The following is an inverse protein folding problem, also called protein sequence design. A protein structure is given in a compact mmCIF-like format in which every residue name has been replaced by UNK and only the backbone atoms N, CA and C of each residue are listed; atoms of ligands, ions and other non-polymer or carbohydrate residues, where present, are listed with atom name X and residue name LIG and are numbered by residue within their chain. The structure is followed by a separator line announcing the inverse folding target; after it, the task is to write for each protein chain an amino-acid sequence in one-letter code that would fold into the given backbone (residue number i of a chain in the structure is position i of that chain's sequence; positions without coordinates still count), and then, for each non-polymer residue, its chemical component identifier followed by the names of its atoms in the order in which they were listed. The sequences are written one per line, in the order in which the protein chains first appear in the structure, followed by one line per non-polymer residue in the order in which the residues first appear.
data_IF_819829379437
#
_entry.id   IF_819829379437
#
_cell.length_a   1.000
_cell.length_b   1.000
_cell.length_c   1.000
_cell.angle_alpha   90.00
_cell.angle_beta   90.00
_cell.angle_gamma   90.00
#
_symmetry.space_group_name_H-M   'P 1'
#
loop_
_entity.id
_entity.type
_entity.pdbx_description
1 polymer ?
#
# COMPACT_ATOMS: atom_id res chain seq x y z
N UNK A 1 -0.22 -3.20 -6.40
CA UNK A 1 -1.72 -3.27 -7.12
C UNK A 1 -1.93 -2.00 -7.45
N UNK A 2 -1.99 -2.03 -8.79
CA UNK A 2 -2.86 -0.92 -9.65
C UNK A 2 -4.23 -1.57 -9.92
N UNK A 3 -5.34 -0.82 -9.18
CA UNK A 3 -6.88 -1.35 -9.88
C UNK A 3 -6.97 -1.38 -11.11
N UNK A 4 -7.23 -2.12 -11.91
CA UNK A 4 -7.01 -2.10 -13.34
C UNK A 4 -8.26 -1.56 -14.73
N UNK A 5 -8.21 -0.28 -15.10
CA UNK A 5 -8.75 -0.22 -16.42
C UNK A 5 -9.55 -1.26 -17.24
N UNK A 6 -10.72 -1.65 -17.10
CA UNK A 6 -11.03 -2.73 -18.90
C UNK A 6 -11.91 -1.99 -19.58
N UNK A 7 -11.18 -2.45 -20.63
CA UNK A 7 -10.28 -2.94 -21.35
C UNK A 7 -8.81 -2.57 -21.85
N UNK A 8 -8.99 -1.03 -21.61
CA UNK A 8 -7.37 0.08 -22.70
C UNK A 8 -6.95 0.54 -21.53
N UNK A 9 -6.58 -0.06 -20.31
CA UNK A 9 -5.32 0.53 -19.47
C UNK A 9 -3.96 0.63 -20.02
N UNK A 10 -3.16 1.99 -20.34
CA UNK A 10 -2.10 2.23 -20.50
C UNK A 10 -1.26 2.43 -19.37
N UNK A 11 -0.02 1.81 -19.25
CA UNK A 11 0.94 2.60 -18.48
C UNK A 11 2.67 2.31 -18.95
N UNK A 12 3.23 3.14 -18.12
CA UNK A 12 4.92 2.30 -18.60
C UNK A 12 5.16 2.69 -17.11
N UNK A 13 6.17 1.41 -16.65
CA UNK A 13 6.42 1.33 -14.96
C UNK A 13 7.73 0.40 -14.96
N UNK A 14 8.64 1.31 -15.28
CA UNK A 14 9.97 0.62 -15.27
C UNK A 14 10.51 0.66 -13.58
N UNK A 15 11.21 -0.41 -13.59
CA UNK A 15 11.77 -0.84 -11.85
C UNK A 15 13.22 -0.19 -11.77
N UNK A 16 14.01 0.02 -11.08
CA UNK A 16 16.02 0.09 -11.45
C UNK A 16 15.63 -0.86 -9.78
N UNK A 17 17.33 -1.82 -9.76
CA UNK A 17 16.85 -1.96 -8.61
C UNK A 17 18.63 -2.01 -8.13
N UNK A 18 18.80 -1.19 -7.10
CA UNK A 18 20.73 -0.43 -6.66
C UNK A 18 20.31 -1.41 -5.52
N UNK A 19 22.10 -1.09 -5.21
CA UNK A 19 22.31 -1.95 -4.02
C UNK A 19 21.51 -1.94 -2.74
N UNK A 20 20.63 -0.82 -2.29
CA UNK A 20 20.05 -1.13 -0.96
C UNK A 20 18.77 -0.17 -1.69
N UNK A 21 18.20 0.00 -2.41
CA UNK A 21 17.10 0.96 -2.99
C UNK A 21 16.50 0.22 -4.49
N UNK A 22 15.17 0.18 -4.14
CA UNK A 22 14.34 -0.49 -5.49
C UNK A 22 13.87 1.20 -6.27
N UNK A 23 14.10 1.86 -7.23
CA UNK A 23 13.31 2.84 -7.67
C UNK A 23 12.03 2.21 -8.13
N UNK A 24 10.84 2.37 -8.14
CA UNK A 24 10.01 2.37 -8.99
C UNK A 24 9.04 3.59 -9.33
N UNK A 25 9.06 3.97 -10.87
CA UNK A 25 8.46 4.73 -11.86
C UNK A 25 7.78 4.95 -12.77
N UNK A 26 6.24 5.74 -12.76
CA UNK A 26 5.40 5.10 -13.24
C UNK A 26 4.93 6.59 -14.43
N UNK A 27 4.53 5.86 -15.54
CA UNK A 27 4.55 7.39 -16.51
C UNK A 27 3.30 6.90 -17.59
N UNK A 28 2.91 8.04 -18.32
CA UNK A 28 1.88 7.95 -19.12
C UNK A 28 0.62 6.55 -18.71
N UNK A 29 0.08 7.00 -17.15
CA UNK A 29 -0.92 6.26 -16.62
C UNK A 29 -2.14 7.05 -16.68
N UNK A 30 -3.01 5.88 -17.65
CA UNK A 30 -4.34 6.80 -18.20
C UNK A 30 -5.19 5.04 -18.27
N UNK A 31 -6.64 5.63 -18.21
CA UNK A 31 -8.06 4.82 -18.56
C UNK A 31 -8.91 6.21 -18.55
N UNK A 32 -9.80 5.55 -19.63
CA UNK A 32 -11.20 6.01 -20.68
C UNK A 32 -12.05 5.54 -19.53
N UNK A 33 -12.84 4.15 -19.09
CA UNK A 33 -13.74 3.96 -18.73
C UNK A 33 -14.50 4.52 -17.70
N UNK A 34 -13.44 5.30 -17.03
CA UNK A 34 -14.05 6.03 -15.52
C UNK A 34 -13.98 5.58 -14.15
N UNK A 35 -13.48 4.34 -14.22
CA UNK A 35 -12.93 4.04 -13.01
C UNK A 35 -11.46 4.59 -12.13
N UNK A 36 -11.75 4.87 -11.39
CA UNK A 36 -10.60 5.63 -10.32
C UNK A 36 -8.93 4.96 -9.98
N UNK A 37 -8.20 4.84 -10.68
CA UNK A 37 -6.45 4.51 -11.02
C UNK A 37 -6.20 4.86 -9.61
N UNK A 38 -5.32 3.44 -8.95
CA UNK A 38 -4.15 3.43 -7.87
C UNK A 38 -3.05 3.30 -7.88
N UNK A 39 -1.76 3.56 -7.81
CA UNK A 39 -0.90 2.66 -7.55
C UNK A 39 -0.76 2.63 -5.63
N UNK A 40 -0.98 1.53 -5.08
CA UNK A 40 -0.02 1.27 -4.35
C UNK A 40 1.50 0.97 -4.16
N UNK A 41 1.76 1.82 -3.34
CA UNK A 41 3.58 1.82 -2.98
C UNK A 41 3.56 0.40 -1.62
N UNK A 42 2.82 0.33 -1.09
CA UNK A 42 2.63 -0.93 0.21
C UNK A 42 1.58 -1.27 0.29
N UNK A 43 1.50 -2.69 1.01
CA UNK A 43 0.59 -3.04 1.19
C UNK A 43 0.98 -4.70 2.45
N UNK A 44 1.59 -4.17 3.76
CA UNK A 44 2.09 -4.99 4.79
C UNK A 44 1.08 -5.78 5.54
N UNK A 45 1.00 -7.09 5.93
CA UNK A 45 0.69 -7.53 7.13
C UNK A 45 2.01 -7.56 8.20
N UNK A 46 1.04 -6.35 9.23
CA UNK A 46 2.03 -5.46 10.49
C UNK A 46 2.27 -6.83 11.75
N UNK A 47 1.52 -8.16 11.50
CA UNK A 47 1.32 -9.06 12.34
C UNK A 47 0.19 -9.43 13.38
N UNK A 48 0.12 -9.49 14.08
CA UNK A 48 -1.17 -9.91 15.08
C UNK A 48 -0.99 -9.46 16.11
N UNK A 49 -0.47 -8.37 16.88
CA UNK A 49 -0.50 -6.96 17.47
C UNK A 49 -0.51 -5.61 16.79
N UNK A 50 -0.17 -5.42 15.44
CA UNK A 50 -0.78 -4.12 14.99
C UNK A 50 -0.06 -2.87 14.64
N UNK A 51 1.17 -3.05 15.58
CA UNK A 51 1.77 -2.12 16.28
C UNK A 51 3.24 -1.37 15.56
N UNK A 52 3.21 -1.65 14.47
CA UNK A 52 4.51 -0.99 13.55
C UNK A 52 4.38 0.21 14.10
N UNK A 53 5.32 1.21 13.97
CA UNK A 53 5.02 2.53 14.23
C UNK A 53 5.12 3.57 12.77
N UNK A 54 4.67 3.91 12.07
CA UNK A 54 4.38 4.49 10.73
C UNK A 54 4.89 6.29 10.97
N UNK A 55 5.87 6.66 10.04
CA UNK A 55 6.03 8.11 10.61
C UNK A 55 6.45 8.57 9.58
N UNK A 56 5.67 9.57 8.66
CA UNK A 56 5.84 10.64 7.34
C UNK A 56 6.45 11.89 7.60
N UNK A 57 7.37 12.23 7.74
CA UNK A 57 8.29 13.62 7.49
C UNK A 57 8.25 14.10 8.66
N UNK A 58 8.88 12.58 9.47
CA UNK A 58 9.22 13.00 11.11
C UNK A 58 8.43 12.64 11.85
N UNK A 59 7.03 13.02 11.52
CA UNK A 59 5.92 12.50 12.39
C UNK A 59 5.52 11.56 12.43
N UNK A 60 5.14 10.90 13.67
CA UNK A 60 4.70 9.63 13.93
C UNK A 60 2.93 9.63 13.90
N UNK A 61 2.27 8.80 13.14
CA UNK A 61 1.07 8.51 13.25
C UNK A 61 0.48 7.45 13.88
N UNK A 62 -1.31 7.59 14.63
CA UNK A 62 -1.71 6.73 14.99
C UNK A 62 -1.53 5.10 14.75
N UNK A 63 -0.88 4.28 16.18
CA UNK A 63 -0.66 2.98 15.47
C UNK A 63 -1.93 2.24 15.40
N UNK A 64 -3.25 2.63 16.56
CA UNK A 64 -4.48 2.30 16.76
C UNK A 64 -5.33 2.35 15.50
N UNK A 65 -6.16 1.21 15.16
CA UNK A 65 -6.49 0.75 14.43
C UNK A 65 -8.25 0.60 14.43
N UNK A 66 -9.08 1.11 13.35
CA UNK A 66 -9.06 1.88 12.21
C UNK A 66 -8.24 2.95 12.26
N UNK A 67 -7.29 3.08 11.34
CA UNK A 67 -7.03 4.57 11.02
C UNK A 67 -6.67 4.76 9.32
N UNK A 68 -7.20 5.91 8.95
CA UNK A 68 -6.66 6.54 7.57
C UNK A 68 -6.46 7.65 7.65
N UNK A 69 -5.87 8.18 6.43
CA UNK A 69 -5.62 9.64 6.14
C UNK A 69 -5.11 9.94 4.45
N UNK A 70 -5.62 11.50 4.27
CA UNK A 70 -5.05 11.55 2.89
C UNK A 70 -3.48 12.44 3.44
N UNK A 71 -2.43 12.22 2.97
CA UNK A 71 -0.68 12.83 3.37
C UNK A 71 -0.70 13.42 2.27
N UNK A 72 -0.89 15.05 2.47
CA UNK A 72 -0.39 15.71 1.09
C UNK A 72 0.80 16.18 1.39
N UNK A 73 1.79 16.16 0.36
CA UNK A 73 3.27 17.16 0.13
C UNK A 73 4.23 15.74 1.10
N UNK A 74 3.76 14.44 1.23
CA UNK A 74 4.63 13.30 2.23
C UNK A 74 5.92 13.63 0.94
N UNK A 75 6.94 13.69 1.51
CA UNK A 75 8.73 13.77 1.14
C UNK A 75 8.93 11.93 1.35
N UNK A 76 8.97 11.61 2.41
CA UNK A 76 9.49 10.43 3.06
C UNK A 76 8.43 9.58 3.91
N UNK A 77 8.17 8.19 3.79
CA UNK A 77 7.61 7.69 5.00
C UNK A 77 8.27 6.74 5.36
N UNK A 78 8.24 5.79 6.67
CA UNK A 78 8.58 4.67 7.12
C UNK A 78 7.89 3.56 7.53
N UNK A 79 7.71 2.61 7.90
CA UNK A 79 7.65 1.48 8.84
C UNK A 79 8.21 0.30 9.48
N UNK A 80 8.06 0.98 10.90
CA UNK A 80 9.25 -0.03 11.69
C UNK A 80 9.33 -1.13 11.76
N UNK A 81 10.52 -1.92 11.64
CA UNK A 81 10.76 -2.97 11.44
C UNK A 81 10.99 -3.19 9.50
N UNK A 82 10.18 -2.76 9.15
CA UNK A 82 10.30 -2.89 7.54
C UNK A 82 11.11 -2.34 6.93
N UNK A 83 10.49 -1.41 5.84
CA UNK A 83 11.18 -0.26 5.24
C UNK A 83 10.76 0.93 5.56
N UNK A 84 11.44 1.85 4.41
CA UNK A 84 11.36 3.49 3.89
C UNK A 84 10.97 3.02 2.69
N UNK A 85 9.84 4.53 2.41
CA UNK A 85 9.62 5.28 1.43
C UNK A 85 10.43 6.44 0.53
N UNK A 86 10.21 7.10 -0.47
CA UNK A 86 10.96 8.51 -0.26
C UNK A 86 10.13 8.75 -1.60
N UNK A 87 9.75 9.75 -1.44
CA UNK A 87 8.61 10.72 -2.93
C UNK A 87 9.52 11.98 -3.54
N UNK A 88 10.42 11.36 -4.33
CA UNK A 88 11.09 12.74 -4.97
C UNK A 88 9.86 13.74 -5.71
N UNK A 89 9.95 15.08 -5.12
CA UNK A 89 9.29 16.29 -5.36
C UNK A 89 7.74 16.12 -4.57
N UNK A 90 7.71 15.03 -3.52
CA UNK A 90 6.74 14.98 -3.00
C UNK A 90 5.57 14.05 -3.43
N UNK A 91 4.83 13.91 -2.97
CA UNK A 91 3.45 13.29 -2.85
C UNK A 91 1.92 13.05 -2.33
N UNK A 92 1.21 13.09 -2.83
CA UNK A 92 -0.15 12.94 -2.21
C UNK A 92 -0.56 10.74 -1.86
N UNK A 93 -0.44 10.47 -0.81
CA UNK A 93 -0.65 9.22 -0.08
C UNK A 93 -1.57 9.35 0.51
N UNK A 94 -2.56 8.19 0.15
CA UNK A 94 -3.93 7.31 1.00
C UNK A 94 -2.91 6.73 2.09
N UNK A 95 -2.99 6.57 3.06
CA UNK A 95 -2.71 5.44 4.08
C UNK A 95 -4.18 4.82 4.46
N UNK A 96 -3.82 3.58 4.78
CA UNK A 96 -5.17 2.78 5.90
C UNK A 96 -4.34 2.26 6.84
N UNK A 97 -4.89 2.01 7.65
CA UNK A 97 -4.22 0.80 8.81
C UNK A 97 -5.67 -0.18 9.07
N UNK A 98 -5.90 -1.27 9.13
CA UNK A 98 -6.97 -1.88 9.19
C UNK A 98 -6.60 -3.34 9.77
N UNK A 99 -7.56 -3.93 10.40
CA UNK A 99 -7.52 -5.38 10.69
C UNK A 99 -8.57 -5.88 9.70
N UNK A 100 -7.60 -7.07 9.06
CA UNK A 100 -8.20 -7.91 7.78
C UNK A 100 -9.44 -9.20 8.48
N UNK A 101 -10.12 -9.48 7.79
CA UNK A 101 -10.45 -11.08 8.36
C UNK A 101 -10.17 -11.86 6.61
N UNK A 102 -10.44 -13.00 7.06
CA UNK A 102 -10.25 -13.88 5.63
C UNK A 102 -10.63 -15.44 5.79
N UNK A 103 -10.87 -16.14 5.06
CA UNK A 103 -10.40 -17.54 5.14
C UNK A 103 -10.02 -18.09 3.83
N UNK A 104 -8.99 -19.02 3.92
CA UNK A 104 -9.18 -19.52 2.34
C UNK A 104 -9.88 -19.97 1.72
N UNK A 105 -10.65 -20.56 2.05
CA UNK A 105 -12.04 -20.73 1.14
C UNK A 105 -12.65 -18.86 -0.07
N UNK A 106 -11.99 -18.28 0.68
CA UNK A 106 -12.79 -16.93 -0.15
C UNK A 106 -11.52 -17.28 -1.61
N UNK A 107 -10.13 -17.47 -1.73
CA UNK A 107 -9.57 -17.59 -2.50
C UNK A 107 -9.48 -18.80 -3.31
N UNK A 108 -9.69 -20.26 -2.84
CA UNK A 108 -9.53 -21.59 -3.04
C UNK A 108 -10.86 -21.92 -2.76
N UNK A 109 -12.11 -22.48 -3.71
CA UNK A 109 -12.69 -23.09 -2.98
C UNK A 109 -12.53 -24.48 -2.25
N UNK A 110 -11.48 -24.99 -2.19
CA UNK A 110 -11.30 -26.26 -1.27
C UNK A 110 -10.54 -25.93 -0.30
N UNK A 111 -10.64 -24.46 0.27
CA UNK A 111 -9.93 -24.12 1.09
C UNK A 111 -10.58 -24.70 2.69
N UNK A 112 -10.09 -24.04 3.84
CA UNK A 112 -10.33 -24.17 5.06
C UNK A 112 -11.43 -22.67 5.22
N UNK A 113 -12.21 -22.82 5.92
CA UNK A 113 -13.51 -22.07 6.05
C UNK A 113 -13.05 -21.23 7.28
N UNK A 114 -11.87 -21.54 8.20
CA UNK A 114 -12.00 -20.79 9.49
C UNK A 114 -11.11 -19.41 9.10
N UNK A 115 -12.00 -18.80 10.17
CA UNK A 115 -11.64 -17.55 9.74
C UNK A 115 -10.14 -16.81 10.49
N UNK A 116 -9.06 -16.00 10.28
CA UNK A 116 -8.02 -15.82 10.24
C UNK A 116 -8.30 -14.26 10.13
N UNK A 117 -7.89 -13.80 11.20
CA UNK A 117 -7.69 -11.95 11.45
C UNK A 117 -5.86 -11.95 11.32
N UNK A 118 -5.70 -10.77 10.41
CA UNK A 118 -4.91 -10.04 10.32
C UNK A 118 -4.51 -8.33 11.01
N UNK A 119 -4.35 -8.23 12.60
CA UNK A 119 -4.02 -6.88 12.44
C UNK A 119 -5.06 -7.28 13.68
N UNK A 120 -5.15 -7.65 14.94
CA UNK A 120 -5.84 -7.51 16.68
C UNK A 120 -4.31 -6.82 17.33
#
# INVERSE_FOLDING_TARGET
MIRDCRPTGSAKRPLATLDDTVVCLGAGIRCTDGTALETTVENRNLGPTGGALFVVDGTTRPAAYPWSATLTGATWARIGGHGGYVFPGGATVKALRDARDGRWSDMDKGGSTTVLNRGT
#
